data_IF_672714310859
#
_entry.id   IF_672714310859
#
_cell.length_a   1.000
_cell.length_b   1.000
_cell.length_c   1.000
_cell.angle_alpha   90.00
_cell.angle_beta   90.00
_cell.angle_gamma   90.00
#
_symmetry.space_group_name_H-M   'P 1'
#
loop_
_entity.id
_entity.type
_entity.pdbx_description
1 polymer ?
#
# COMPACT_ATOMS: atom_id res chain seq x y z
N UNK A 1 15.95 23.44 -3.19
CA UNK A 1 14.73 22.56 -4.21
C UNK A 1 13.39 23.36 -3.76
N UNK A 2 12.36 23.10 -4.73
CA UNK A 2 10.99 23.23 -4.38
C UNK A 2 10.51 22.38 -5.28
N UNK A 3 9.77 21.04 -4.32
CA UNK A 3 8.90 20.58 -5.42
C UNK A 3 7.42 20.19 -4.62
N UNK A 4 6.88 20.07 -5.67
CA UNK A 4 5.21 19.53 -5.57
C UNK A 4 4.97 18.51 -5.59
N UNK A 5 4.30 17.06 -4.54
CA UNK A 5 4.10 16.14 -4.87
C UNK A 5 2.60 15.57 -4.91
N UNK A 6 2.24 15.26 -6.10
CA UNK A 6 0.71 14.77 -6.00
C UNK A 6 0.28 13.53 -5.55
N UNK A 7 -0.34 13.58 -4.58
CA UNK A 7 -0.91 12.36 -3.90
C UNK A 7 -1.92 12.40 -3.57
N UNK A 8 -3.20 11.75 -3.51
CA UNK A 8 -4.86 11.32 -3.28
C UNK A 8 -5.23 9.87 -3.52
N UNK A 9 -6.70 9.84 -2.51
CA UNK A 9 -7.03 8.75 -2.13
C UNK A 9 -6.44 7.82 -1.16
N UNK A 10 -5.94 6.92 -1.82
CA UNK A 10 -5.71 5.74 -1.10
C UNK A 10 -4.36 5.62 0.09
N UNK A 11 -3.95 5.35 1.17
CA UNK A 11 -2.41 5.53 1.61
C UNK A 11 -1.33 5.09 0.94
N UNK A 12 -1.56 3.58 -0.51
CA UNK A 12 -1.13 3.36 -1.41
C UNK A 12 -0.49 4.34 -2.11
N UNK A 13 -1.19 5.74 -2.38
CA UNK A 13 -0.41 6.31 -3.26
C UNK A 13 0.64 7.46 -2.17
N UNK A 14 -0.39 8.20 -0.88
CA UNK A 14 0.17 9.14 0.19
C UNK A 14 1.31 8.71 0.27
N UNK A 15 1.64 7.32 0.84
CA UNK A 15 2.58 7.06 1.68
C UNK A 15 3.67 6.97 0.86
N UNK A 16 3.90 6.63 -0.42
CA UNK A 16 5.43 6.70 -1.22
C UNK A 16 5.90 8.27 -1.54
N UNK A 17 4.42 9.07 -1.67
CA UNK A 17 4.76 10.29 -1.55
C UNK A 17 5.52 11.09 -0.26
N UNK A 18 5.13 10.86 0.60
CA UNK A 18 5.65 10.98 1.90
C UNK A 18 6.77 10.47 2.14
N UNK A 19 6.99 9.41 1.43
CA UNK A 19 8.73 8.82 2.35
C UNK A 19 9.67 9.51 1.06
N UNK A 20 9.15 9.87 -0.11
CA UNK A 20 9.94 10.51 -1.03
C UNK A 20 10.33 12.28 -0.88
N UNK A 21 8.91 13.07 -0.18
CA UNK A 21 9.37 13.96 0.22
C UNK A 21 10.23 13.95 1.71
N UNK A 22 10.17 13.53 2.70
CA UNK A 22 11.22 13.00 3.75
C UNK A 22 12.83 12.79 3.42
N UNK A 23 13.15 11.90 1.96
CA UNK A 23 14.19 11.49 1.45
C UNK A 23 14.87 12.71 1.19
N UNK A 24 14.11 13.54 0.42
CA UNK A 24 14.46 14.82 -0.48
C UNK A 24 15.10 15.93 0.71
N UNK A 25 13.86 15.95 2.42
CA UNK A 25 14.44 16.76 2.99
C UNK A 25 15.62 16.08 3.98
N UNK A 26 15.92 15.08 4.43
CA UNK A 26 17.17 14.36 4.26
C UNK A 26 18.18 14.60 3.94
N UNK A 27 18.66 14.90 2.57
CA UNK A 27 19.55 14.95 1.35
C UNK A 27 19.60 16.73 1.34
N UNK A 28 18.15 17.67 1.30
CA UNK A 28 18.38 19.02 1.37
C UNK A 28 17.49 19.20 2.47
N UNK A 29 17.74 19.73 3.43
CA UNK A 29 17.17 20.27 4.51
C UNK A 29 16.45 21.43 4.19
N UNK A 30 17.16 22.10 3.18
CA UNK A 30 16.23 23.55 2.82
C UNK A 30 15.51 23.78 2.15
N UNK A 31 14.52 22.53 1.48
CA UNK A 31 13.86 21.97 0.06
C UNK A 31 12.63 22.74 0.64
N UNK A 32 11.68 23.08 0.03
CA UNK A 32 10.43 23.40 0.42
C UNK A 32 9.55 22.46 -0.67
N UNK A 33 8.74 21.59 -0.14
CA UNK A 33 7.79 20.53 -0.36
C UNK A 33 6.49 21.22 0.14
N UNK A 34 5.56 20.97 -1.07
CA UNK A 34 4.03 20.49 -0.53
C UNK A 34 3.36 20.18 -1.54
N UNK A 35 2.10 19.88 -0.79
CA UNK A 35 1.73 18.26 -1.90
C UNK A 35 0.27 19.07 -2.17
N UNK A 36 -0.28 18.35 -3.42
CA UNK A 36 -1.48 18.68 -4.19
C UNK A 36 -2.20 17.48 -3.77
N UNK A 37 -3.54 17.40 -3.43
CA UNK A 37 -4.57 16.31 -3.16
C UNK A 37 -5.56 17.05 -3.26
N UNK A 38 -7.09 16.11 -3.02
CA UNK A 38 -7.97 16.66 -2.68
C UNK A 38 -8.88 17.00 -1.38
N UNK A 39 -9.76 17.40 -1.37
CA UNK A 39 -10.84 17.76 -0.13
C UNK A 39 -11.45 16.07 0.93
N UNK A 40 -11.33 15.32 -0.09
CA UNK A 40 -11.85 14.20 0.28
C UNK A 40 -11.32 13.05 0.82
N UNK A 41 -10.25 12.43 0.13
CA UNK A 41 -8.97 11.34 0.36
C UNK A 41 -8.23 11.43 2.03
N UNK A 42 -7.61 10.18 1.75
CA UNK A 42 -6.72 9.99 3.56
C UNK A 42 -5.86 11.11 3.01
N UNK A 43 -5.02 11.88 2.26
CA UNK A 43 -4.26 12.96 2.20
C UNK A 43 -4.76 14.06 3.29
N UNK A 44 -5.99 14.58 3.57
CA UNK A 44 -6.79 15.70 4.69
C UNK A 44 -6.05 15.15 5.87
N UNK A 45 -5.28 14.21 6.08
CA UNK A 45 -5.33 13.17 7.49
C UNK A 45 -3.52 13.17 7.60
N UNK A 46 -3.32 12.41 6.38
CA UNK A 46 -1.39 11.44 6.47
C UNK A 46 -0.04 12.83 6.35
N UNK A 47 -0.89 14.10 5.31
CA UNK A 47 -0.07 14.78 4.76
C UNK A 47 0.81 15.73 5.73
N UNK A 48 -0.74 16.38 6.91
CA UNK A 48 -0.10 17.09 7.77
C UNK A 48 0.30 16.76 8.76
N UNK A 49 -0.30 15.40 9.25
CA UNK A 49 0.57 14.93 10.13
C UNK A 49 1.66 14.27 9.93
N UNK A 50 2.48 14.39 8.96
CA UNK A 50 3.37 14.15 8.33
C UNK A 50 4.60 15.42 8.06
N UNK A 51 3.93 16.83 8.69
CA UNK A 51 4.61 18.13 8.99
C UNK A 51 4.18 18.57 7.07
N UNK A 52 3.57 17.82 6.30
CA UNK A 52 3.81 18.50 5.34
C UNK A 52 2.35 19.45 5.09
N UNK A 53 2.29 20.85 4.03
CA UNK A 53 1.40 21.16 3.48
C UNK A 53 0.83 20.88 2.77
N UNK A 54 -0.47 20.59 2.68
CA UNK A 54 -1.40 20.32 1.67
C UNK A 54 -2.42 21.73 1.01
N UNK A 55 -2.18 21.71 -0.21
CA UNK A 55 -3.12 22.25 -1.35
C UNK A 55 -3.58 21.49 -1.37
N UNK A 56 -5.44 21.55 -1.97
CA UNK A 56 -6.32 20.69 -2.52
C UNK A 56 -7.15 21.51 -3.97
N UNK A 57 -7.18 20.66 -4.81
CA UNK A 57 -7.67 21.27 -6.17
C UNK A 57 -9.13 19.97 -6.31
N UNK A 58 -9.64 20.16 -7.05
CA UNK A 58 -10.89 19.69 -7.91
C UNK A 58 -10.46 18.54 -9.20
N UNK A 59 -9.97 17.27 -8.48
CA UNK A 59 -10.08 16.17 -9.66
C UNK A 59 -10.98 15.14 -8.93
N UNK A 60 -11.50 14.08 -9.85
CA UNK A 60 -11.72 13.56 -9.92
C UNK A 60 -11.56 12.07 -10.42
N UNK A 61 -11.41 11.05 -10.25
CA UNK A 61 -11.79 9.62 -11.31
C UNK A 61 -12.92 9.84 -12.27
N UNK A 62 -12.17 9.09 -13.32
CA UNK A 62 -13.39 9.43 -14.23
C UNK A 62 -13.77 7.65 -14.79
N UNK A 63 -14.97 7.37 -15.40
CA UNK A 63 -15.55 6.03 -15.65
C UNK A 63 -15.76 6.69 -16.96
N UNK A 64 -15.91 5.34 -17.40
CA UNK A 64 -16.03 5.12 -19.29
C UNK A 64 -17.67 5.31 -19.28
N UNK A 65 -18.45 5.33 -17.91
CA UNK A 65 -19.76 5.71 -18.63
C UNK A 65 -20.26 6.77 -19.13
N UNK A 66 -21.00 7.06 -19.88
CA UNK A 66 -21.43 8.64 -20.16
C UNK A 66 -22.81 8.69 -19.56
N UNK A 67 -22.70 9.76 -18.35
CA UNK A 67 -23.52 9.89 -17.95
C UNK A 67 -23.43 11.37 -17.02
N UNK A 68 -24.61 12.37 -16.77
CA UNK A 68 -24.80 13.35 -16.57
C UNK A 68 -23.43 13.71 -15.14
N UNK A 69 -23.41 12.58 -14.62
CA UNK A 69 -22.42 12.89 -13.56
C UNK A 69 -20.88 12.67 -13.85
N UNK A 70 -20.51 12.04 -14.83
CA UNK A 70 -19.10 12.15 -15.42
C UNK A 70 -19.15 12.74 -15.78
N UNK A 71 -20.26 13.54 -16.90
CA UNK A 71 -19.35 15.02 -17.29
C UNK A 71 -19.19 15.81 -16.53
N UNK A 72 -20.19 16.19 -15.29
CA UNK A 72 -19.76 17.51 -14.01
C UNK A 72 -18.55 16.83 -13.41
N UNK A 73 -18.21 15.22 -13.40
CA UNK A 73 -16.95 15.17 -12.92
C UNK A 73 -16.02 15.56 -13.85
N UNK A 74 -15.81 15.56 -15.32
CA UNK A 74 -14.83 16.25 -16.45
C UNK A 74 -14.67 18.03 -15.76
N UNK A 75 -15.63 18.20 -16.46
CA UNK A 75 -15.33 19.71 -15.57
C UNK A 75 -15.11 20.03 -14.44
N UNK A 76 -15.19 19.43 -13.57
CA UNK A 76 -14.45 19.88 -12.47
C UNK A 76 -12.89 19.15 -12.47
N UNK A 77 -13.17 18.70 -13.03
CA UNK A 77 -11.10 17.78 -13.07
C UNK A 77 -10.85 19.05 -13.87
N UNK A 78 -11.40 19.78 -15.44
CA UNK A 78 -11.25 21.01 -16.07
C UNK A 78 -10.67 21.83 -14.97
N UNK A 79 -12.16 22.08 -13.96
CA UNK A 79 -11.21 23.53 -12.87
C UNK A 79 -10.15 22.84 -12.14
N UNK A 80 -9.95 22.12 -11.76
CA UNK A 80 -9.04 21.15 -11.15
C UNK A 80 -7.37 22.00 -11.75
N UNK A 81 -7.56 21.31 -12.74
CA UNK A 81 -6.27 21.63 -13.74
C UNK A 81 -5.78 23.27 -13.75
N UNK A 82 -7.06 24.46 -13.76
CA UNK A 82 -6.43 25.59 -13.43
C UNK A 82 -6.02 25.99 -12.09
N UNK A 83 -6.73 25.07 -11.47
CA UNK A 83 -6.05 25.24 -9.85
C UNK A 83 -4.84 24.96 -9.64
N UNK A 84 -4.61 23.85 -10.19
CA UNK A 84 -2.91 23.08 -10.10
C UNK A 84 -2.37 24.33 -10.91
N UNK A 85 -2.46 24.95 -12.15
CA UNK A 85 -1.97 26.09 -13.14
C UNK A 85 -1.18 26.89 -11.48
N UNK A 86 -2.46 27.43 -11.30
CA UNK A 86 -2.61 28.87 -10.09
C UNK A 86 -1.31 28.31 -9.19
N UNK A 87 -1.49 27.39 -8.10
CA UNK A 87 -0.30 26.74 -7.34
C UNK A 87 0.98 26.78 -7.62
N UNK A 88 0.96 25.79 -8.91
CA UNK A 88 2.45 26.35 -9.72
C UNK A 88 2.73 27.52 -10.25
N UNK A 89 2.08 28.30 -10.28
CA UNK A 89 2.80 29.89 -10.94
C UNK A 89 3.26 30.32 -9.35
N UNK A 90 2.30 30.53 -8.20
CA UNK A 90 2.81 30.91 -7.10
C UNK A 90 3.60 30.35 -6.38
N UNK A 91 4.01 29.19 -6.29
CA UNK A 91 4.74 28.10 -5.74
C UNK A 91 5.92 27.96 -6.29
N UNK A 92 6.21 28.05 -7.78
CA UNK A 92 7.15 28.51 -8.77
C UNK A 92 8.12 26.79 -7.95
N UNK A 93 7.73 25.55 -8.63
CA UNK A 93 8.45 24.52 -7.96
C UNK A 93 9.39 24.21 -9.42
N UNK A 94 10.38 23.54 -8.90
CA UNK A 94 11.61 22.81 -9.63
C UNK A 94 11.58 21.87 -10.29
N UNK A 95 10.05 21.30 -9.67
CA UNK A 95 9.81 19.53 -9.93
C UNK A 95 8.28 19.46 -9.41
N UNK A 96 7.64 18.60 -10.13
CA UNK A 96 6.25 18.19 -10.10
C UNK A 96 5.83 16.31 -9.59
N UNK A 97 5.93 15.70 -8.70
CA UNK A 97 6.15 14.56 -8.57
C UNK A 97 4.15 14.00 -8.18
N UNK A 98 4.33 12.95 -9.79
CA UNK A 98 3.14 12.07 -8.89
C UNK A 98 3.65 11.07 -8.61
N UNK A 99 2.32 10.40 -7.42
CA UNK A 99 2.42 9.45 -6.82
C UNK A 99 1.51 8.46 -7.04
N UNK A 100 0.51 8.90 -7.71
CA UNK A 100 -0.34 7.86 -8.26
C UNK A 100 -1.77 8.32 -7.84
N UNK A 101 -3.09 8.05 -8.60
CA UNK A 101 -4.44 8.26 -8.05
C UNK A 101 -4.85 9.22 -9.41
N UNK A 102 -5.93 9.82 -9.11
CA UNK A 102 -6.36 10.63 -10.40
C UNK A 102 -6.05 12.27 -10.22
N UNK A 103 -5.76 12.66 -9.44
CA UNK A 103 -5.07 13.90 -8.93
C UNK A 103 -3.48 14.31 -9.65
N UNK A 104 -3.02 12.87 -10.08
CA UNK A 104 -1.97 13.27 -11.06
C UNK A 104 -2.29 13.75 -12.40
N UNK A 105 -3.33 13.34 -13.00
CA UNK A 105 -4.11 13.60 -14.44
C UNK A 105 -4.25 15.47 -14.64
N UNK A 106 -4.29 15.77 -13.34
CA UNK A 106 -5.10 17.36 -13.08
C UNK A 106 -3.53 17.92 -13.07
N UNK A 107 -2.58 17.50 -12.04
CA UNK A 107 -1.11 18.01 -11.88
C UNK A 107 -0.26 17.88 -12.42
N UNK A 108 0.26 16.50 -13.18
CA UNK A 108 1.23 16.37 -14.28
C UNK A 108 0.97 17.31 -15.54
N UNK A 109 -0.32 17.12 -15.61
CA UNK A 109 -0.78 17.63 -17.20
C UNK A 109 -0.49 19.62 -17.26
N UNK A 110 -0.62 20.00 -15.87
CA UNK A 110 -0.72 21.27 -16.02
C UNK A 110 1.01 21.31 -15.36
N UNK A 111 1.97 20.82 -15.22
CA UNK A 111 2.80 20.72 -14.99
C UNK A 111 3.89 20.58 -16.42
N UNK A 112 3.50 20.06 -17.17
CA UNK A 112 3.97 19.41 -18.78
C UNK A 112 3.66 20.97 -19.16
N UNK A 113 2.76 21.16 -18.94
CA UNK A 113 1.79 22.87 -19.68
C UNK A 113 2.62 23.90 -19.70
N UNK A 114 3.16 23.87 -18.12
CA UNK A 114 4.31 25.14 -17.86
C UNK A 114 5.44 24.67 -18.06
N UNK A 115 6.16 23.47 -18.74
CA UNK A 115 7.07 23.54 -18.63
C UNK A 115 8.20 23.17 -17.50
N UNK A 116 7.40 22.82 -16.78
CA UNK A 116 8.11 22.71 -15.36
C UNK A 116 8.17 20.71 -15.24
N UNK A 117 9.43 20.15 -14.71
CA UNK A 117 10.39 18.96 -15.06
C UNK A 117 9.06 18.11 -14.12
N UNK A 118 8.82 16.87 -14.60
CA UNK A 118 7.67 15.93 -13.95
C UNK A 118 8.43 14.60 -13.69
N UNK A 119 7.59 14.05 -13.20
CA UNK A 119 7.98 12.73 -12.05
C UNK A 119 6.53 12.38 -12.00
N UNK A 120 6.41 10.74 -12.21
CA UNK A 120 5.62 9.88 -11.85
C UNK A 120 6.02 8.57 -11.41
N UNK A 121 5.47 8.00 -10.16
CA UNK A 121 6.07 6.92 -9.56
C UNK A 121 5.13 6.18 -9.51
N UNK A 122 5.15 4.80 -10.32
CA UNK A 122 4.48 3.47 -10.15
C UNK A 122 4.55 2.30 -9.31
N UNK A 123 3.77 2.14 -8.26
CA UNK A 123 3.83 1.17 -7.15
C UNK A 123 3.93 0.21 -7.86
N UNK A 124 2.46 -0.43 -8.84
CA UNK A 124 2.09 -1.47 -8.31
C UNK A 124 3.23 -2.48 -10.06
N UNK A 125 3.10 -3.40 -10.21
CA UNK A 125 3.67 -4.08 -11.36
C UNK A 125 3.02 -4.52 -11.97
N UNK A 126 1.40 -4.13 -12.27
CA UNK A 126 0.89 -3.36 -13.33
C UNK A 126 0.45 -1.96 -13.42
N UNK A 127 1.00 -1.49 -14.38
CA UNK A 127 0.83 0.23 -14.20
C UNK A 127 -0.44 0.73 -14.13
N UNK A 128 -1.22 2.02 -13.02
CA UNK A 128 -2.51 2.51 -13.17
C UNK A 128 -2.69 3.09 -14.43
N UNK A 129 -4.29 3.24 -14.33
CA UNK A 129 -4.40 4.18 -15.57
C UNK A 129 -4.26 5.61 -15.91
N UNK A 130 -3.72 6.43 -14.62
CA UNK A 130 -3.01 7.00 -14.59
C UNK A 130 -1.71 7.47 -15.57
N UNK A 131 -1.41 6.42 -15.14
CA UNK A 131 0.42 6.37 -15.23
C UNK A 131 0.61 6.08 -17.23
N UNK A 132 -0.40 5.59 -17.21
CA UNK A 132 -0.35 5.14 -18.84
C UNK A 132 -0.76 5.92 -19.92
N UNK A 133 -1.90 7.05 -19.38
CA UNK A 133 -2.62 8.21 -19.73
C UNK A 133 -1.50 9.30 -19.90
N UNK A 134 -0.31 9.25 -19.07
CA UNK A 134 0.37 10.34 -18.68
C UNK A 134 1.70 10.03 -19.25
N UNK A 135 2.14 8.86 -19.39
CA UNK A 135 3.87 8.63 -19.93
C UNK A 135 3.95 9.27 -21.05
N UNK A 136 3.50 10.30 -21.96
CA UNK A 136 3.70 10.96 -22.73
C UNK A 136 4.09 12.20 -22.73
N UNK A 137 3.96 12.92 -21.46
CA UNK A 137 3.80 14.27 -20.38
C UNK A 137 4.81 14.09 -19.36
N UNK A 138 4.94 12.87 -18.85
CA UNK A 138 5.80 12.66 -17.73
C UNK A 138 7.42 12.68 -18.46
N UNK A 139 8.30 13.44 -17.81
CA UNK A 139 9.65 13.20 -18.60
C UNK A 139 10.48 11.98 -18.10
N UNK A 140 10.00 11.40 -16.57
CA UNK A 140 10.59 10.04 -16.26
C UNK A 140 9.35 9.75 -15.50
N UNK A 141 9.37 8.14 -15.56
CA UNK A 141 8.40 7.17 -14.73
C UNK A 141 9.35 6.54 -13.64
N UNK A 142 9.15 6.82 -12.33
CA UNK A 142 10.10 5.80 -11.29
C UNK A 142 9.13 4.28 -11.04
N UNK A 143 9.86 3.23 -11.44
CA UNK A 143 8.95 1.65 -11.22
C UNK A 143 9.37 1.16 -10.49
N UNK A 144 8.16 0.23 -9.51
CA UNK A 144 8.58 -0.22 -8.13
C UNK A 144 9.06 -2.01 -8.66
N UNK A 145 8.61 -2.12 -9.46
CA UNK A 145 8.67 -3.86 -10.46
C UNK A 145 9.06 -3.29 -12.06
N UNK A 146 10.21 -3.78 -11.99
CA UNK A 146 10.60 -4.27 -13.26
C UNK A 146 9.46 -4.77 -14.38
N UNK A 147 9.00 -5.43 -13.92
CA UNK A 147 7.34 -6.10 -14.80
C UNK A 147 6.71 -4.81 -14.80
N UNK A 148 6.49 -3.84 -14.74
CA UNK A 148 6.06 -2.19 -15.30
C UNK A 148 6.23 -1.96 -16.42
N UNK A 149 7.48 -2.00 -16.68
CA UNK A 149 8.48 -1.39 -17.86
C UNK A 149 7.66 -2.10 -19.27
N UNK A 150 7.57 -3.30 -19.41
CA UNK A 150 7.07 -3.13 -21.02
C UNK A 150 5.94 -2.61 -20.73
N UNK A 151 4.87 -2.82 -19.88
CA UNK A 151 3.63 -2.03 -19.80
C UNK A 151 3.40 -0.53 -19.71
N UNK A 152 4.15 0.43 -20.15
CA UNK A 152 4.63 1.45 -19.97
C UNK A 152 5.20 1.96 -21.35
N UNK A 153 4.01 1.93 -21.96
CA UNK A 153 3.73 2.27 -23.59
C UNK A 153 4.63 4.12 -23.84
N UNK A 154 5.28 4.54 -24.58
CA UNK A 154 5.64 5.78 -25.32
C UNK A 154 5.92 7.09 -24.52
N UNK A 155 6.49 6.46 -23.03
CA UNK A 155 7.10 6.85 -21.79
C UNK A 155 8.45 7.49 -22.49
N UNK A 156 8.75 8.79 -21.75
CA UNK A 156 10.14 9.37 -22.32
C UNK A 156 11.24 8.60 -22.02
N UNK A 157 11.14 8.30 -20.50
CA UNK A 157 12.07 7.69 -19.67
C UNK A 157 11.43 6.86 -18.76
N UNK A 158 12.00 5.74 -18.33
CA UNK A 158 11.62 4.58 -17.13
C UNK A 158 12.52 3.77 -16.40
N UNK A 159 12.69 4.42 -15.34
CA UNK A 159 13.61 4.10 -14.21
C UNK A 159 13.26 2.76 -13.69
N UNK A 160 13.65 1.82 -13.14
CA UNK A 160 13.77 0.67 -11.89
C UNK A 160 14.08 1.63 -10.58
N UNK A 161 13.45 1.57 -9.74
CA UNK A 161 13.98 2.34 -8.07
C UNK A 161 13.87 1.87 -7.46
N UNK A 162 12.43 0.64 -7.27
CA UNK A 162 11.66 0.31 -6.07
C UNK A 162 10.64 1.40 -5.58
N UNK A 163 9.97 1.21 -4.47
CA UNK A 163 9.01 1.94 -3.72
C UNK A 163 10.23 2.05 -2.21
N UNK A 164 9.93 3.11 -1.72
CA UNK A 164 10.84 3.77 -0.64
C UNK A 164 9.43 2.89 0.48
N UNK A 165 10.19 2.29 1.56
CA UNK A 165 9.29 1.20 2.53
C UNK A 165 9.95 2.21 3.94
N UNK A 166 9.13 1.97 4.99
CA UNK A 166 9.19 2.32 5.76
C UNK A 166 9.87 1.37 6.98
N UNK A 167 9.32 0.23 6.62
CA UNK A 167 10.09 -0.85 7.29
C UNK A 167 11.47 -1.58 6.90
N UNK A 168 12.54 -1.32 8.13
CA UNK A 168 13.74 -1.60 8.15
C UNK A 168 13.63 -3.63 8.25
N UNK A 169 14.75 -3.86 7.68
CA UNK A 169 15.43 -4.87 8.03
C UNK A 169 15.77 -5.49 9.60
N UNK A 170 15.73 -5.62 10.28
CA UNK A 170 16.59 -6.15 11.66
C UNK A 170 17.12 -7.44 12.03
N UNK A 171 18.49 -7.75 12.31
CA UNK A 171 19.02 -9.11 12.51
C UNK A 171 18.55 -8.85 13.70
N UNK A 172 17.86 -9.37 14.49
CA UNK A 172 17.89 -9.61 16.10
C UNK A 172 18.10 -10.79 16.23
N UNK A 173 19.12 -10.89 17.42
CA UNK A 173 19.53 -11.82 18.19
C UNK A 173 18.16 -13.07 18.74
N UNK A 174 18.57 -14.21 18.94
CA UNK A 174 17.72 -15.01 19.71
C UNK A 174 17.24 -14.63 21.18
N UNK A 175 18.18 -13.70 21.63
CA UNK A 175 17.19 -13.39 22.99
C UNK A 175 16.78 -12.65 22.69
N UNK A 176 16.69 -11.40 21.59
CA UNK A 176 15.89 -9.76 21.54
C UNK A 176 14.56 -10.57 21.08
N UNK A 177 14.54 -11.44 19.87
CA UNK A 177 13.42 -12.17 18.92
C UNK A 177 12.49 -13.01 19.91
N UNK A 178 12.89 -13.64 21.21
CA UNK A 178 12.44 -14.09 22.13
C UNK A 178 11.76 -13.14 23.14
N UNK A 179 12.37 -11.79 23.61
CA UNK A 179 11.41 -11.25 24.05
C UNK A 179 10.65 -10.47 23.59
N UNK A 180 10.94 -10.12 22.61
CA UNK A 180 9.80 -9.58 21.53
C UNK A 180 8.09 -10.38 21.60
N UNK A 181 8.48 -11.78 21.21
CA UNK A 181 7.74 -12.76 21.13
C UNK A 181 6.82 -12.80 22.15
N UNK A 182 7.55 -12.66 23.64
CA UNK A 182 7.12 -12.63 25.05
C UNK A 182 6.30 -11.75 25.31
N UNK A 183 6.82 -10.52 24.63
CA UNK A 183 5.93 -9.18 25.36
C UNK A 183 4.31 -9.05 24.33
N UNK A 184 4.05 -9.89 23.46
CA UNK A 184 3.38 -10.48 22.02
C UNK A 184 2.37 -11.33 23.11
N UNK A 185 2.84 -12.19 23.88
CA UNK A 185 2.26 -13.49 24.61
C UNK A 185 2.44 -14.64 23.95
N UNK A 186 3.44 -14.71 22.79
CA UNK A 186 4.30 -15.77 22.07
C UNK A 186 5.47 -16.21 22.79
N UNK A 187 5.68 -17.81 22.27
CA UNK A 187 7.00 -18.27 22.99
C UNK A 187 7.80 -18.76 21.68
N UNK A 188 9.37 -19.30 21.56
CA UNK A 188 10.28 -19.43 20.55
C UNK A 188 10.15 -20.44 20.29
N UNK A 189 9.45 -21.27 20.80
CA UNK A 189 8.95 -23.06 20.00
C UNK A 189 8.60 -23.35 18.90
N UNK A 190 7.86 -22.35 18.63
CA UNK A 190 7.51 -22.44 16.90
C UNK A 190 7.30 -21.70 16.04
N UNK A 191 7.28 -22.02 14.59
CA UNK A 191 7.56 -20.70 13.61
C UNK A 191 6.29 -20.15 14.42
N UNK A 192 6.31 -18.70 14.02
CA UNK A 192 5.49 -17.59 14.14
C UNK A 192 5.19 -16.79 12.43
N UNK A 193 3.72 -17.40 12.42
CA UNK A 193 3.05 -16.65 11.19
C UNK A 193 2.49 -15.21 11.81
N UNK A 194 2.72 -14.41 10.80
CA UNK A 194 2.40 -12.69 10.56
C UNK A 194 1.06 -12.43 9.81
N UNK A 195 -0.48 -12.81 10.16
CA UNK A 195 -1.76 -12.66 9.05
C UNK A 195 -1.92 -11.08 9.16
N UNK A 196 -1.99 -10.50 8.45
CA UNK A 196 -2.56 -9.31 7.86
C UNK A 196 -3.42 -9.33 6.57
N UNK A 197 -5.00 -8.73 6.98
CA UNK A 197 -5.83 -8.25 5.41
C UNK A 197 -5.36 -6.89 4.95
N UNK A 198 -4.14 -6.19 5.52
CA UNK A 198 -4.27 -4.82 5.28
C UNK A 198 -4.79 -3.69 6.53
N UNK A 199 -4.71 -2.40 6.58
CA UNK A 199 -5.43 -0.92 7.50
C UNK A 199 -7.18 -1.58 7.67
N UNK A 200 -7.79 -2.14 6.58
CA UNK A 200 -9.13 -2.32 7.12
C UNK A 200 -9.36 -3.69 7.15
N UNK A 201 -8.58 -4.88 7.32
CA UNK A 201 -8.73 -6.21 7.52
C UNK A 201 -9.58 -6.83 6.09
N UNK A 202 -9.47 -8.02 6.01
CA UNK A 202 -9.61 -8.84 4.87
C UNK A 202 -10.77 -9.92 5.49
N UNK A 203 -11.95 -9.57 4.88
CA UNK A 203 -13.25 -10.74 5.80
C UNK A 203 -13.00 -12.21 5.10
N UNK A 204 -12.49 -12.39 3.90
CA UNK A 204 -12.67 -13.55 3.26
C UNK A 204 -10.82 -14.36 4.09
N UNK A 205 -10.11 -13.64 4.71
CA UNK A 205 -8.58 -14.00 5.19
C UNK A 205 -8.65 -14.58 6.78
N UNK A 206 -10.16 -13.63 7.14
CA UNK A 206 -10.35 -13.55 8.70
C UNK A 206 -11.57 -14.96 8.86
N UNK A 207 -12.07 -14.87 7.82
CA UNK A 207 -12.96 -16.38 8.20
C UNK A 207 -12.29 -17.71 7.72
N UNK A 208 -10.90 -17.73 7.18
CA UNK A 208 -10.12 -18.87 6.90
C UNK A 208 -9.41 -19.01 8.23
N UNK A 209 -8.22 -17.94 8.73
CA UNK A 209 -8.50 -17.78 10.05
C UNK A 209 -9.06 -18.53 11.12
N UNK A 210 -10.43 -18.16 11.33
CA UNK A 210 -11.73 -18.63 12.25
C UNK A 210 -11.51 -19.85 11.98
N UNK A 211 -11.96 -20.58 10.80
CA UNK A 211 -11.97 -22.25 10.57
C UNK A 211 -10.60 -22.54 10.88
N UNK A 212 -9.36 -22.59 10.81
CA UNK A 212 -8.14 -23.14 11.42
C UNK A 212 -8.03 -23.22 12.97
N UNK A 213 -8.64 -21.96 13.54
CA UNK A 213 -9.02 -21.81 14.71
C UNK A 213 -9.61 -22.96 15.34
N UNK A 214 -11.27 -23.14 14.91
CA UNK A 214 -12.64 -23.92 15.21
C UNK A 214 -11.80 -25.57 14.91
N UNK A 215 -11.19 -26.04 13.93
CA UNK A 215 -10.87 -27.15 13.52
C UNK A 215 -9.47 -27.23 14.30
N UNK A 216 -8.93 -26.77 14.83
CA UNK A 216 -7.81 -26.91 15.92
C UNK A 216 -5.97 -27.18 14.76
N UNK A 217 -5.83 -26.55 13.86
CA UNK A 217 -5.25 -26.78 12.40
C UNK A 217 -3.88 -26.40 12.78
N UNK A 218 -3.74 -25.51 13.43
CA UNK A 218 -2.52 -24.19 14.08
C UNK A 218 -1.83 -24.96 15.08
N UNK A 219 -1.20 -26.99 14.43
CA UNK A 219 -0.62 -27.19 15.81
C UNK A 219 0.91 -26.91 16.05
N UNK A 220 1.61 -26.56 14.86
CA UNK A 220 2.75 -26.66 14.89
C UNK A 220 3.34 -25.13 14.20
N UNK A 221 2.53 -24.09 14.87
CA UNK A 221 2.74 -22.53 14.40
C UNK A 221 1.93 -22.26 15.37
N UNK A 222 2.79 -20.77 15.61
CA UNK A 222 1.36 -19.77 16.41
C UNK A 222 1.64 -18.66 15.23
N UNK A 223 0.94 -17.47 15.84
CA UNK A 223 -0.04 -16.43 14.87
C UNK A 223 0.31 -15.48 15.65
N UNK A 224 0.17 -14.12 14.75
CA UNK A 224 -0.03 -12.93 15.15
C UNK A 224 -1.19 -12.11 14.18
N UNK A 225 -2.02 -11.90 14.70
CA UNK A 225 -3.30 -12.05 13.71
C UNK A 225 -3.89 -10.23 13.79
N UNK A 226 -4.13 -9.29 13.01
CA UNK A 226 -4.14 -8.34 12.54
C UNK A 226 -5.72 -8.88 11.84
N UNK A 227 -6.56 -8.85 12.59
CA UNK A 227 -8.21 -8.40 11.66
C UNK A 227 -8.29 -7.40 11.19
N UNK A 228 -8.13 -6.43 11.51
CA UNK A 228 -8.43 -4.95 11.03
C UNK A 228 -9.67 -4.69 12.47
N UNK A 229 -9.64 -3.30 12.47
CA UNK A 229 -10.18 -2.42 13.82
C UNK A 229 -12.11 -2.82 13.08
N UNK A 230 -12.61 -2.87 12.25
CA UNK A 230 -13.78 -2.90 11.71
C UNK A 230 -13.95 -4.38 11.88
N UNK A 231 -13.78 -5.09 11.26
CA UNK A 231 -13.34 -6.82 11.58
C UNK A 231 -13.85 -7.03 12.89
N UNK A 232 -13.15 -6.78 13.83
CA UNK A 232 -12.38 -6.98 14.89
C UNK A 232 -13.65 -7.41 15.42
N UNK A 233 -15.02 -6.61 15.99
CA UNK A 233 -16.02 -7.60 16.87
C UNK A 233 -16.88 -8.56 15.94
N UNK A 234 -16.51 -9.06 14.52
CA UNK A 234 -16.78 -9.82 13.86
C UNK A 234 -16.74 -11.12 14.09
N UNK A 235 -15.37 -10.65 14.15
CA UNK A 235 -14.28 -11.66 14.05
C UNK A 235 -14.33 -12.57 15.84
N UNK A 236 -14.92 -11.77 16.45
CA UNK A 236 -15.04 -11.46 18.50
C UNK A 236 -16.27 -12.69 18.13
N UNK A 237 -17.46 -12.63 17.67
CA UNK A 237 -18.48 -12.92 17.37
C UNK A 237 -18.69 -14.39 16.62
N UNK A 238 -18.12 -14.32 15.41
CA UNK A 238 -17.61 -15.75 15.04
C UNK A 238 -17.09 -17.14 15.99
N UNK A 239 -16.09 -16.41 16.70
CA UNK A 239 -15.06 -17.43 17.46
C UNK A 239 -16.16 -17.66 18.92
N UNK A 240 -16.96 -16.74 19.61
CA UNK A 240 -18.08 -16.77 20.37
C UNK A 240 -19.28 -17.60 20.33
N UNK A 241 -19.49 -17.56 18.83
CA UNK A 241 -20.65 -19.10 18.41
C UNK A 241 -20.04 -20.25 18.43
N UNK A 242 -18.65 -20.62 18.29
CA UNK A 242 -17.68 -21.79 18.90
C UNK A 242 -17.38 -22.34 20.03
N UNK A 243 -17.74 -21.09 21.18
CA UNK A 243 -17.34 -21.40 22.34
C UNK A 243 -15.96 -21.02 22.24
N UNK A 244 -15.11 -20.21 21.65
CA UNK A 244 -13.89 -19.68 21.62
C UNK A 244 -13.82 -18.30 22.12
N UNK A 245 -13.43 -18.28 23.70
CA UNK A 245 -12.64 -16.88 23.96
C UNK A 245 -11.24 -16.15 23.17
N UNK A 246 -11.39 -15.26 22.33
CA UNK A 246 -10.93 -14.52 21.29
C UNK A 246 -9.49 -14.11 22.03
N UNK A 247 -9.45 -14.23 23.58
CA UNK A 247 -8.30 -13.86 24.40
C UNK A 247 -7.65 -14.89 24.55
N UNK A 248 -8.43 -16.57 24.58
CA UNK A 248 -7.53 -17.52 25.43
C UNK A 248 -7.48 -18.66 23.83
N UNK A 249 -7.03 -18.00 22.90
CA UNK A 249 -6.71 -19.12 21.91
C UNK A 249 -5.21 -18.99 21.80
N UNK A 250 -4.98 -20.66 21.81
CA UNK A 250 -4.07 -20.94 22.19
C UNK A 250 -2.52 -20.64 20.91
N UNK A 251 -1.38 -20.31 21.36
CA UNK A 251 -0.10 -19.77 20.37
C UNK A 251 -1.07 -19.09 19.23
N UNK A 252 -2.24 -17.98 19.43
CA UNK A 252 -2.66 -17.44 18.79
C UNK A 252 -2.65 -15.78 19.60
N UNK A 253 -2.12 -14.59 19.07
CA UNK A 253 -2.14 -13.57 19.45
C UNK A 253 -3.15 -12.77 18.17
N UNK A 254 -4.18 -12.46 18.90
CA UNK A 254 -5.01 -11.77 17.77
C UNK A 254 -5.64 -10.26 18.30
N UNK A 255 -5.08 -9.24 17.28
CA UNK A 255 -5.16 -7.80 17.92
C UNK A 255 -5.94 -7.26 16.40
N UNK A 256 -7.28 -6.34 16.64
CA UNK A 256 -7.70 -5.34 15.69
C UNK A 256 -6.28 -4.58 14.74
N UNK A 257 -5.53 -4.11 15.27
CA UNK A 257 -4.01 -3.33 14.74
C UNK A 257 -3.09 -3.55 15.20
N UNK A 258 -1.90 -3.67 14.03
CA UNK A 258 -0.33 -3.80 14.85
C UNK A 258 -0.13 -2.82 14.56
N UNK A 259 0.29 -1.95 15.65
CA UNK A 259 0.78 -0.26 15.83
C UNK A 259 2.37 -0.67 15.46
N UNK A 260 3.15 -2.24 16.07
CA UNK A 260 4.54 -1.81 15.49
C UNK A 260 4.92 -3.17 14.33
N UNK A 261 4.49 -2.51 13.36
CA UNK A 261 4.27 -3.27 12.02
C UNK A 261 6.21 -3.78 12.12
N UNK A 262 7.02 -2.95 12.12
CA UNK A 262 8.38 -3.39 11.73
C UNK A 262 8.61 -4.23 12.61
N UNK A 263 8.68 -4.70 13.69
CA UNK A 263 9.14 -5.24 14.64
C UNK A 263 8.12 -7.05 14.46
N UNK A 264 7.18 -6.50 14.34
CA UNK A 264 6.17 -8.23 14.30
C UNK A 264 6.63 -8.89 13.05
N UNK A 265 6.76 -7.55 11.26
CA UNK A 265 7.25 -8.58 10.36
C UNK A 265 8.76 -9.15 10.45
N UNK A 266 10.16 -8.43 11.17
CA UNK A 266 11.10 -8.80 11.59
C UNK A 266 11.14 -10.30 12.42
N UNK A 267 10.53 -9.94 13.31
CA UNK A 267 10.21 -11.35 14.27
C UNK A 267 9.02 -12.58 13.20
N UNK A 268 8.62 -12.20 12.75
CA UNK A 268 7.88 -13.20 12.04
C UNK A 268 8.76 -13.94 11.15
N UNK A 269 8.07 -15.62 10.81
CA UNK A 269 9.35 -16.09 10.07
C UNK A 269 8.35 -16.14 8.29
N UNK A 270 7.05 -16.32 8.46
CA UNK A 270 5.73 -16.02 7.28
C UNK A 270 5.58 -15.23 7.39
N UNK A 271 4.91 -14.50 6.23
CA UNK A 271 3.52 -13.64 6.35
C UNK A 271 2.73 -13.97 5.13
N UNK A 272 1.08 -13.82 5.43
CA UNK A 272 0.03 -14.24 5.17
C UNK A 272 -0.55 -12.91 5.08
N UNK A 273 -1.05 -12.46 3.64
CA UNK A 273 -1.83 -11.15 3.72
C UNK A 273 -2.43 -10.67 2.03
N UNK A 274 -2.81 -9.64 1.83
CA UNK A 274 -2.87 -9.05 0.91
C UNK A 274 -2.19 -8.52 -0.37
N UNK A 275 -2.47 -8.27 -1.44
CA UNK A 275 -0.84 -8.29 -1.95
C UNK A 275 -1.03 -6.70 -2.89
N UNK A 276 -0.99 -6.04 -1.42
CA UNK A 276 -0.88 -4.95 -2.07
C UNK A 276 0.49 -4.07 -2.45
N UNK A 277 0.71 -3.22 -3.20
CA UNK A 277 2.09 -2.72 -3.51
C UNK A 277 3.35 -2.72 -2.40
N UNK A 278 2.32 -1.81 -1.11
CA UNK A 278 3.34 -1.65 -0.03
C UNK A 278 3.89 -2.95 0.40
N UNK A 279 2.95 -3.81 1.03
CA UNK A 279 3.12 -5.01 2.05
C UNK A 279 3.70 -6.13 0.93
N UNK A 280 3.88 -5.84 -0.69
CA UNK A 280 4.60 -6.90 -1.03
C UNK A 280 6.44 -6.07 -1.46
N UNK A 281 6.73 -4.99 -1.37
CA UNK A 281 7.53 -4.48 -1.12
C UNK A 281 8.39 -4.88 -0.08
N UNK A 282 7.46 -4.70 1.44
CA UNK A 282 8.26 -4.82 2.40
C UNK A 282 8.35 -6.58 2.79
N UNK A 283 7.70 -7.27 2.33
CA UNK A 283 8.14 -8.70 2.45
C UNK A 283 9.00 -8.79 1.75
N UNK A 284 9.46 -8.39 0.44
CA UNK A 284 10.70 -8.26 -0.79
C UNK A 284 11.74 -7.67 0.40
N UNK A 285 11.55 -6.53 0.78
CA UNK A 285 12.38 -5.90 1.76
C UNK A 285 13.36 -6.76 2.75
N UNK A 286 11.99 -7.27 3.50
CA UNK A 286 12.67 -8.33 4.74
C UNK A 286 13.34 -9.42 4.57
N UNK A 287 12.93 -10.06 3.17
CA UNK A 287 13.12 -11.68 2.79
C UNK A 287 12.40 -12.36 3.26
N UNK A 288 11.32 -12.09 3.15
CA UNK A 288 10.35 -13.03 4.10
C UNK A 288 9.29 -13.39 3.38
N UNK A 289 9.51 -15.25 3.33
CA UNK A 289 8.62 -15.87 2.95
C UNK A 289 7.34 -15.78 3.26
N UNK A 290 5.86 -16.00 1.88
CA UNK A 290 4.49 -15.03 1.94
C UNK A 290 3.81 -16.13 1.18
N UNK A 291 2.39 -16.09 1.92
CA UNK A 291 1.00 -16.62 0.82
C UNK A 291 0.49 -15.02 0.90
N UNK A 292 0.20 -15.09 -0.49
CA UNK A 292 -0.01 -13.88 -0.97
C UNK A 292 -1.57 -14.46 -1.43
N UNK A 293 -3.11 -13.18 -0.65
CA UNK A 293 -4.10 -13.67 -1.20
C UNK A 293 -5.06 -12.42 -1.91
N UNK A 294 -4.54 -12.05 -3.08
CA UNK A 294 -4.81 -11.13 -3.92
C UNK A 294 -6.35 -10.56 -3.52
N UNK A 295 -6.57 -9.42 -3.81
CA UNK A 295 -7.92 -8.92 -3.89
C UNK A 295 -8.46 -8.57 -5.16
N UNK A 296 -9.77 -9.37 -5.25
CA UNK A 296 -10.57 -9.78 -6.16
C UNK A 296 -10.99 -8.53 -6.48
N UNK A 297 -11.45 -8.06 -8.01
CA UNK A 297 -11.76 -6.91 -8.48
C UNK A 297 -11.81 -5.43 -8.15
N UNK A 298 -9.90 -5.55 -8.18
CA UNK A 298 -9.55 -4.37 -7.91
C UNK A 298 -9.08 -3.76 -9.51
N UNK A 299 -8.93 -2.28 -9.91
CA UNK A 299 -8.20 -2.04 -10.96
C UNK A 299 -7.37 -2.51 -11.48
N UNK A 300 -7.48 -3.40 -13.12
CA UNK A 300 -6.80 -4.47 -13.43
C UNK A 300 -6.21 -5.94 -12.71
N UNK A 301 -6.74 -5.94 -12.09
CA UNK A 301 -6.13 -7.20 -10.96
C UNK A 301 -4.77 -6.74 -10.60
N UNK A 302 -4.49 -5.45 -10.23
CA UNK A 302 -2.94 -5.31 -10.09
C UNK A 302 -2.45 -6.02 -8.63
N UNK A 303 -3.22 -6.49 -7.68
CA UNK A 303 -2.55 -7.18 -6.48
C UNK A 303 -2.59 -8.06 -7.09
N UNK A 304 -2.85 -9.33 -8.48
CA UNK A 304 -2.51 -10.53 -8.47
C UNK A 304 -1.35 -10.69 -9.22
N UNK A 305 -1.03 -9.25 -10.23
CA UNK A 305 0.51 -9.14 -10.78
C UNK A 305 1.73 -8.48 -9.76
N UNK A 306 0.99 -7.68 -8.52
CA UNK A 306 2.05 -7.65 -7.76
C UNK A 306 2.77 -8.87 -6.97
N UNK A 307 1.46 -10.03 -6.70
CA UNK A 307 1.95 -11.19 -5.90
C UNK A 307 2.80 -11.98 -6.60
N UNK A 308 2.51 -12.20 -8.14
CA UNK A 308 3.16 -12.78 -9.37
C UNK A 308 4.47 -12.44 -8.99
N UNK A 309 5.05 -10.99 -9.02
CA UNK A 309 6.59 -10.58 -8.59
C UNK A 309 7.23 -11.73 -8.08
N UNK A 310 6.98 -12.54 -6.66
CA UNK A 310 6.86 -12.83 -5.57
C UNK A 310 7.40 -14.48 -5.86
N UNK A 311 5.87 -14.74 -6.49
CA UNK A 311 5.66 -15.90 -6.79
C UNK A 311 6.76 -16.36 -7.82
N UNK A 312 7.22 -15.93 -8.78
CA UNK A 312 7.91 -16.30 -9.84
C UNK A 312 9.53 -16.13 -9.24
N UNK A 313 9.69 -15.54 -8.42
CA UNK A 313 10.63 -15.76 -7.56
C UNK A 313 11.34 -17.37 -6.10
N UNK A 314 10.02 -17.32 -6.62
CA UNK A 314 9.76 -18.39 -5.21
C UNK A 314 9.41 -17.83 -3.90
N UNK A 315 9.53 -16.86 -3.55
CA UNK A 315 9.53 -16.57 -2.50
C UNK A 315 8.28 -15.85 -2.01
N UNK A 316 6.87 -16.45 -2.47
CA UNK A 316 5.68 -16.54 -2.00
C UNK A 316 5.03 -17.69 -2.96
N UNK A 317 3.79 -17.94 -2.01
CA UNK A 317 2.73 -18.93 -2.82
C UNK A 317 1.51 -17.64 -2.85
N UNK A 318 0.35 -18.34 -4.11
CA UNK A 318 -0.78 -17.25 -4.19
C UNK A 318 -1.92 -18.39 -4.04
N UNK A 319 -2.87 -17.88 -2.90
CA UNK A 319 -3.92 -18.22 -2.92
C UNK A 319 -5.48 -17.62 -3.37
N UNK A 320 -6.15 -17.87 -4.67
CA UNK A 320 -6.67 -16.90 -5.09
C UNK A 320 -8.01 -16.53 -4.45
N UNK A 321 -8.34 -15.59 -3.80
CA UNK A 321 -9.82 -14.75 -2.73
C UNK A 321 -10.77 -16.18 -2.62
N UNK A 322 -11.36 -16.74 -4.05
CA UNK A 322 -12.25 -17.55 -4.30
C UNK A 322 -11.81 -19.30 -3.88
N UNK A 323 -10.52 -19.51 -3.87
CA UNK A 323 -10.50 -20.49 -3.06
C UNK A 323 -9.89 -20.56 -2.30
N UNK A 324 -9.51 -19.69 -1.23
CA UNK A 324 -9.19 -19.43 -0.16
C UNK A 324 -10.78 -20.27 1.00
N UNK A 325 -9.70 -21.44 1.19
CA UNK A 325 -10.17 -22.18 3.17
C UNK A 325 -9.20 -22.30 4.46
N UNK A 326 -9.65 -22.53 5.19
CA UNK A 326 -8.71 -22.38 6.43
C UNK A 326 -8.18 -23.73 6.33
N UNK A 327 -8.48 -24.63 5.60
CA UNK A 327 -8.00 -26.03 5.51
C UNK A 327 -6.55 -25.55 4.08
N UNK A 328 -7.07 -25.03 3.10
CA UNK A 328 -6.15 -24.95 1.99
C UNK A 328 -4.77 -23.86 2.17
N UNK A 329 -5.24 -22.50 3.32
CA UNK A 329 -4.27 -22.03 3.90
C UNK A 329 -3.53 -22.53 5.05
N UNK A 330 -3.84 -23.76 5.52
CA UNK A 330 -3.14 -24.56 6.56
C UNK A 330 -1.93 -25.33 5.94
N UNK A 331 -2.53 -26.14 4.75
CA UNK A 331 -1.49 -26.74 4.21
C UNK A 331 -0.10 -25.67 3.28
#
# INVERSE_FOLDING_TARGET
>A
MRVIIAAAGTAGHINPGIAIANKIKQEEKDSKIIFIGTTRGLENDLVPRAGYELKTINAYGLSKKLSIENIKKMYQTCKGYGEAKKIMKEFKPDIVIGTGGYICGATISSAHSLGIPTMLHESNAFPGKAVKLLAKKTDTILVSFQDAIPRIKNAKNVVYTGTPVKIKKHEYGVNEKNRILKEIGLNETKPVILVSGGSQGAQKINEAIVEIIKNKLNKNYQMIWATGPKQFDVVKGDLDNYHILINHVDGIKILPYIYNMEEVMNVADVTIGRAGAMTVTEIANLGKPSILIPLPNVSHNHQLYNAKVLENVKAAKIILNEELTGEKLND
#
